data_IF_419557989305
#
_entry.id   IF_419557989305
#
_cell.length_a   1.000
_cell.length_b   1.000
_cell.length_c   1.000
_cell.angle_alpha   90.00
_cell.angle_beta   90.00
_cell.angle_gamma   90.00
#
_symmetry.space_group_name_H-M   'P 1'
#
loop_
_entity.id
_entity.type
_entity.pdbx_description
1 polymer ?
#
# COMPACT_ATOMS: atom_id res chain seq x y z
N UNK A 1 -17.67 11.98 0.20
CA UNK A 1 -16.87 13.10 -0.25
C UNK A 1 -17.33 13.18 -2.12
N UNK A 2 -17.78 12.01 -3.08
CA UNK A 2 -18.59 11.86 -3.99
C UNK A 2 -19.84 12.78 -4.11
N UNK A 3 -20.29 12.79 -5.16
CA UNK A 3 -21.62 13.09 -5.12
C UNK A 3 -22.65 12.70 -5.16
N UNK A 4 -23.73 12.96 -4.80
CA UNK A 4 -24.99 11.81 -4.56
C UNK A 4 -25.98 11.95 -5.67
N UNK A 5 -25.54 13.15 -5.99
CA UNK A 5 -26.47 13.50 -7.76
C UNK A 5 -25.45 14.49 -8.28
N UNK A 6 -25.89 14.96 -9.37
CA UNK A 6 -25.38 15.98 -10.40
C UNK A 6 -25.36 17.30 -9.44
N UNK A 7 -23.97 17.72 -9.62
CA UNK A 7 -24.34 18.99 -8.89
C UNK A 7 -23.24 20.02 -9.78
N UNK A 8 -23.89 21.74 -9.65
CA UNK A 8 -22.88 22.29 -10.10
C UNK A 8 -22.61 23.83 -9.47
N UNK A 9 -21.01 24.16 -9.38
CA UNK A 9 -20.75 25.33 -8.47
C UNK A 9 -20.09 26.07 -9.11
N UNK A 10 -19.49 27.07 -8.42
CA UNK A 10 -18.34 28.01 -8.53
C UNK A 10 -16.95 27.77 -8.29
N UNK A 11 -16.20 27.72 -9.16
CA UNK A 11 -14.73 27.45 -8.24
C UNK A 11 -13.56 28.43 -8.86
N UNK A 12 -13.57 29.58 -8.68
CA UNK A 12 -13.29 30.95 -8.69
C UNK A 12 -13.93 31.46 -9.80
N UNK A 13 -13.44 31.83 -10.62
CA UNK A 13 -14.65 32.37 -12.01
C UNK A 13 -14.93 31.27 -13.11
N UNK A 14 -14.82 29.99 -13.18
CA UNK A 14 -15.66 29.21 -13.75
C UNK A 14 -16.54 28.05 -13.32
N UNK A 15 -17.08 28.13 -13.32
CA UNK A 15 -18.73 27.13 -13.19
C UNK A 15 -18.19 25.67 -14.08
N UNK A 16 -17.77 24.58 -12.44
CA UNK A 16 -18.22 23.62 -12.69
C UNK A 16 -19.38 23.00 -12.50
N UNK A 17 -18.83 21.70 -13.33
CA UNK A 17 -20.78 20.73 -12.88
C UNK A 17 -19.76 18.91 -12.92
N UNK A 18 -20.26 18.15 -12.27
CA UNK A 18 -19.33 16.94 -11.39
C UNK A 18 -20.78 16.52 -11.47
N UNK A 19 -20.74 15.07 -12.16
CA UNK A 19 -21.94 14.25 -12.39
C UNK A 19 -22.20 12.87 -10.91
N UNK A 20 -23.11 12.73 -10.89
CA UNK A 20 -23.23 11.79 -9.50
C UNK A 20 -22.18 10.32 -9.77
N UNK A 21 -21.52 10.45 -8.49
CA UNK A 21 -20.26 9.42 -8.24
C UNK A 21 -18.76 10.02 -8.55
N UNK A 22 -19.23 11.41 -8.81
CA UNK A 22 -17.76 12.60 -9.34
C UNK A 22 -17.95 13.40 -8.17
N UNK A 23 -16.51 13.96 -8.04
CA UNK A 23 -16.33 15.15 -6.77
C UNK A 23 -15.13 15.58 -7.19
N UNK A 24 -14.75 17.14 -7.08
CA UNK A 24 -13.70 17.40 -7.82
C UNK A 24 -12.45 18.20 -6.03
N UNK A 25 -11.55 18.22 -6.19
CA UNK A 25 -10.86 18.45 -5.03
C UNK A 25 -9.54 18.65 -5.43
N UNK A 26 -8.92 19.15 -4.62
CA UNK A 26 -7.56 19.11 -4.68
C UNK A 26 -6.38 17.96 -3.90
N UNK A 27 -5.26 17.76 -4.10
CA UNK A 27 -4.31 16.80 -3.54
C UNK A 27 -4.52 17.64 -1.71
N UNK A 28 -3.79 19.13 -1.63
CA UNK A 28 -3.72 19.57 -0.69
C UNK A 28 -5.05 19.88 0.35
N UNK A 29 -6.36 19.62 0.02
CA UNK A 29 -7.13 19.78 0.47
C UNK A 29 -7.69 18.18 1.03
N UNK A 30 -7.01 16.84 0.34
CA UNK A 30 -7.35 15.88 0.98
C UNK A 30 -6.59 14.95 1.80
N UNK A 31 -4.86 16.23 1.88
CA UNK A 31 -3.84 16.13 2.57
C UNK A 31 -4.27 16.30 3.82
N UNK A 32 -4.89 17.62 3.32
CA UNK A 32 -5.26 18.17 5.10
C UNK A 32 -6.63 17.41 5.72
N UNK A 33 -6.91 17.33 4.95
CA UNK A 33 -8.18 16.26 5.48
C UNK A 33 -8.28 14.99 6.49
N UNK A 34 -7.28 14.52 5.77
CA UNK A 34 -6.27 12.62 6.01
C UNK A 34 -5.70 12.88 6.95
N UNK A 35 -4.77 14.23 7.36
CA UNK A 35 -3.37 14.39 8.13
C UNK A 35 -2.81 13.26 7.28
N UNK A 36 -2.47 13.48 6.46
CA UNK A 36 -1.24 13.09 5.58
C UNK A 36 -0.69 13.66 4.84
N UNK A 37 0.78 13.51 4.25
CA UNK A 37 1.58 13.92 3.28
C UNK A 37 0.49 14.23 1.78
N UNK A 38 0.89 15.06 0.71
CA UNK A 38 0.26 15.17 -0.18
C UNK A 38 1.16 14.35 -1.36
N UNK A 39 2.30 13.88 -1.40
CA UNK A 39 3.24 12.61 -1.94
C UNK A 39 2.18 11.38 -1.42
N UNK A 40 2.14 11.07 -0.44
CA UNK A 40 0.92 9.90 0.15
C UNK A 40 -0.39 9.87 -0.48
N UNK A 41 -1.14 10.83 -0.14
CA UNK A 41 -2.62 11.21 -1.00
C UNK A 41 -1.89 11.04 -2.42
N UNK A 42 -1.50 11.44 -3.17
CA UNK A 42 -0.89 11.00 -4.58
C UNK A 42 -0.54 9.99 -4.80
N UNK A 43 0.13 8.83 -4.23
CA UNK A 43 0.07 7.71 -4.39
C UNK A 43 -1.18 6.71 -4.32
N UNK A 44 -1.50 7.00 -3.52
CA UNK A 44 -2.67 6.60 -3.04
C UNK A 44 -4.05 6.69 -4.37
N UNK A 45 -3.98 7.76 -4.84
CA UNK A 45 -4.52 8.16 -5.53
C UNK A 45 -4.35 7.29 -7.40
N UNK A 46 -3.28 7.04 -7.37
CA UNK A 46 -2.59 6.58 -8.57
C UNK A 46 -3.14 4.88 -8.59
N UNK A 47 -3.08 4.38 -7.06
CA UNK A 47 -3.01 3.04 -6.85
C UNK A 47 -4.33 2.68 -6.93
N UNK A 48 -5.57 3.40 -6.75
CA UNK A 48 -7.20 3.18 -7.15
C UNK A 48 -7.14 3.74 -8.45
N UNK A 49 -6.57 4.52 -9.25
CA UNK A 49 -6.84 4.25 -10.51
C UNK A 49 -6.04 3.47 -11.31
N UNK A 50 -4.95 2.54 -11.10
CA UNK A 50 -4.77 1.57 -11.60
C UNK A 50 -5.41 0.15 -11.46
N UNK A 51 -6.09 0.22 -9.94
CA UNK A 51 -7.19 -0.85 -9.48
C UNK A 51 -8.23 -0.34 -10.14
N UNK A 52 -8.34 0.75 -11.05
CA UNK A 52 -9.57 1.26 -11.88
C UNK A 52 -11.08 1.10 -11.28
N UNK A 53 -10.63 1.53 -9.54
CA UNK A 53 -11.89 2.03 -8.29
C UNK A 53 -11.87 3.23 -9.17
N UNK A 54 -11.21 4.16 -9.47
CA UNK A 54 -11.98 5.61 -9.64
C UNK A 54 -10.65 5.74 -11.34
N UNK A 55 -10.99 7.01 -11.66
CA UNK A 55 -10.85 7.76 -12.81
C UNK A 55 -10.08 9.56 -12.44
N UNK A 56 -8.89 9.74 -12.63
CA UNK A 56 -8.54 10.97 -12.49
C UNK A 56 -8.62 11.90 -13.88
N UNK A 57 -8.88 13.06 -13.21
CA UNK A 57 -9.18 13.98 -14.23
C UNK A 57 -8.39 15.35 -13.86
N UNK A 58 -7.28 15.23 -14.04
CA UNK A 58 -6.20 16.50 -13.35
C UNK A 58 -6.31 17.56 -14.53
N UNK A 59 -6.41 18.76 -13.57
CA UNK A 59 -6.75 20.13 -14.07
C UNK A 59 -5.98 21.11 -13.60
N UNK A 60 -5.32 22.63 -13.84
CA UNK A 60 -4.67 23.59 -13.21
C UNK A 60 -5.38 23.83 -11.74
N UNK A 61 -6.42 23.84 -11.49
CA UNK A 61 -7.83 24.27 -10.29
C UNK A 61 -7.78 22.69 -9.69
N UNK A 62 -7.52 21.47 -9.69
CA UNK A 62 -7.60 20.33 -9.02
C UNK A 62 -7.55 18.96 -9.90
N UNK A 63 -8.45 18.14 -9.08
CA UNK A 63 -8.28 16.66 -9.76
C UNK A 63 -9.68 16.17 -9.64
N UNK A 64 -10.72 16.07 -11.02
CA UNK A 64 -11.69 15.24 -10.36
C UNK A 64 -11.75 13.79 -10.37
N UNK A 65 -12.32 13.60 -9.05
CA UNK A 65 -12.47 12.24 -9.02
C UNK A 65 -13.45 11.42 -9.90
N UNK A 66 -13.64 10.44 -10.38
CA UNK A 66 -14.49 9.62 -10.53
C UNK A 66 -14.73 8.37 -10.00
N UNK A 67 -15.37 7.61 -9.39
CA UNK A 67 -16.01 6.63 -9.01
C UNK A 67 -16.81 5.83 -10.05
N UNK A 68 -15.55 4.34 -10.69
CA UNK A 68 -16.02 4.03 -11.20
C UNK A 68 -17.32 2.64 -11.47
N UNK A 69 -17.28 2.77 -10.45
CA UNK A 69 -18.56 1.60 -10.12
C UNK A 69 -19.41 2.32 -8.50
N UNK A 70 -19.51 3.44 -8.94
CA UNK A 70 -20.55 4.29 -8.01
C UNK A 70 -21.74 3.65 -7.55
N UNK A 71 -22.56 3.39 -8.38
CA UNK A 71 -24.15 2.92 -8.50
C UNK A 71 -24.28 1.19 -7.87
N UNK A 72 -23.17 0.46 -8.36
CA UNK A 72 -22.88 -0.82 -7.60
C UNK A 72 -22.94 -0.49 -6.01
N UNK A 73 -21.95 0.37 -5.63
CA UNK A 73 -21.34 0.24 -4.35
C UNK A 73 -22.39 1.18 -3.47
N UNK A 74 -23.48 1.54 -4.58
CA UNK A 74 -24.41 2.31 -3.59
C UNK A 74 -25.60 1.72 -2.73
N UNK A 75 -25.53 0.41 -3.35
CA UNK A 75 -27.07 -0.33 -2.90
C UNK A 75 -28.11 -0.23 -3.48
N UNK A 76 -28.96 -1.47 -3.45
CA UNK A 76 -30.28 -1.08 -3.85
C UNK A 76 -30.80 -0.85 -2.65
N UNK A 77 -31.18 0.21 -1.73
CA UNK A 77 -31.91 0.85 -1.31
C UNK A 77 -33.18 1.47 -1.89
N UNK A 78 -33.88 0.78 -1.96
CA UNK A 78 -35.09 0.74 -2.74
C UNK A 78 -35.80 1.81 -0.85
N UNK A 79 -36.39 3.24 -1.17
CA UNK A 79 -37.13 3.76 -0.75
C UNK A 79 -37.37 5.19 -1.39
N UNK A 80 -38.59 5.03 -2.08
CA UNK A 80 -38.81 6.25 -3.09
C UNK A 80 -38.95 6.42 -4.30
N UNK A 81 -40.28 5.88 -4.33
CA UNK A 81 -40.64 6.11 -5.99
C UNK A 81 -40.80 7.59 -5.91
N UNK A 82 -40.27 8.12 -6.82
CA UNK A 82 -40.74 9.12 -8.11
C UNK A 82 -40.42 8.92 -9.43
N UNK A 83 -41.45 8.51 -10.46
CA UNK A 83 -41.79 8.93 -11.85
C UNK A 83 -40.24 9.33 -12.70
N UNK A 84 -40.21 9.47 -13.88
CA UNK A 84 -39.50 9.55 -14.76
C UNK A 84 -40.11 10.97 -14.64
N UNK A 85 -39.77 12.33 -14.40
CA UNK A 85 -40.79 13.77 -14.51
C UNK A 85 -40.45 13.87 -16.27
N UNK A 86 -41.13 13.71 -16.82
CA UNK A 86 -41.87 14.39 -18.01
C UNK A 86 -41.93 15.85 -18.07
N UNK A 87 -41.52 16.49 -19.17
CA UNK A 87 -41.24 17.57 -19.55
C UNK A 87 -39.76 18.15 -20.06
N UNK A 88 -40.31 18.88 -21.40
CA UNK A 88 -40.99 18.84 -22.44
C UNK A 88 -40.08 19.34 -23.42
N UNK A 89 -40.93 19.52 -24.55
CA UNK A 89 -40.55 19.56 -26.02
C UNK A 89 -40.90 19.30 -27.26
N UNK A 90 -42.18 19.73 -27.49
CA UNK A 90 -42.83 19.50 -28.59
C UNK A 90 -41.79 19.65 -30.39
N UNK A 91 -42.27 18.64 -30.71
CA UNK A 91 -42.45 18.61 -32.22
C UNK A 91 -42.18 17.42 -33.07
N UNK A 92 -43.47 16.81 -33.97
CA UNK A 92 -43.85 15.47 -34.76
C UNK A 92 -42.90 15.64 -35.93
N UNK A 93 -42.85 14.86 -36.51
CA UNK A 93 -42.85 13.85 -37.84
C UNK A 93 -42.01 12.86 -37.67
N UNK A 94 -42.15 11.71 -38.11
CA UNK A 94 -42.75 10.64 -39.05
C UNK A 94 -41.96 9.58 -39.66
N UNK A 95 -41.80 8.30 -39.71
CA UNK A 95 -41.57 7.44 -40.40
C UNK A 95 -40.05 6.48 -40.36
N UNK A 96 -39.83 5.42 -39.92
CA UNK A 96 -39.49 4.69 -41.21
C UNK A 96 -38.05 4.09 -40.51
N UNK A 97 -37.42 2.81 -40.56
CA UNK A 97 -36.33 2.35 -41.30
C UNK A 97 -36.07 0.98 -40.23
N UNK A 98 -36.24 -0.61 -40.89
CA UNK A 98 -36.37 -1.46 -40.06
C UNK A 98 -34.67 -1.59 -40.27
N UNK A 99 -34.06 -2.54 -39.28
CA UNK A 99 -33.91 -3.42 -39.28
C UNK A 99 -32.79 -4.22 -38.05
N UNK A 100 -32.65 -5.45 -37.79
CA UNK A 100 -31.96 -6.53 -37.19
C UNK A 100 -31.59 -6.56 -36.15
N UNK A 101 -32.10 -7.14 -35.14
CA UNK A 101 -31.62 -7.46 -33.45
C UNK A 101 -30.77 -8.58 -33.70
N UNK A 102 -29.29 -8.34 -33.62
CA UNK A 102 -28.46 -9.67 -32.70
C UNK A 102 -27.63 -8.81 -32.22
N UNK A 103 -26.77 -8.66 -31.41
CA UNK A 103 -26.09 -9.75 -30.81
C UNK A 103 -25.97 -9.65 -29.13
N UNK A 104 -26.62 -11.23 -28.54
CA UNK A 104 -26.69 -11.51 -26.79
C UNK A 104 -24.55 -11.49 -27.49
N UNK A 105 -23.57 -11.24 -26.20
CA UNK A 105 -22.39 -11.84 -25.31
C UNK A 105 -22.01 -10.45 -24.84
N UNK A 106 -22.14 -10.29 -23.44
CA UNK A 106 -21.42 -9.46 -22.64
C UNK A 106 -20.89 -10.17 -21.56
N UNK A 107 -20.53 -11.48 -21.22
CA UNK A 107 -20.15 -12.13 -19.95
C UNK A 107 -18.78 -12.94 -19.77
N UNK A 108 -18.22 -12.10 -20.74
CA UNK A 108 -16.56 -12.21 -20.34
C UNK A 108 -15.90 -11.26 -19.44
N UNK A 109 -16.63 -10.21 -19.19
CA UNK A 109 -15.75 -8.59 -18.12
C UNK A 109 -15.67 -9.52 -17.10
N UNK A 110 -16.26 -10.68 -16.53
CA UNK A 110 -16.51 -10.46 -14.45
C UNK A 110 -15.14 -11.68 -14.43
N UNK A 111 -14.80 -12.29 -15.69
CA UNK A 111 -13.88 -13.94 -15.57
C UNK A 111 -12.28 -13.01 -15.41
N UNK A 112 -12.05 -11.93 -16.27
CA UNK A 112 -10.55 -11.32 -16.37
C UNK A 112 -10.75 -10.78 -14.97
N UNK A 113 -11.53 -9.99 -14.28
CA UNK A 113 -11.20 -9.68 -13.42
C UNK A 113 -11.39 -10.19 -12.09
N UNK A 114 -11.44 -11.23 -12.11
CA UNK A 114 -10.93 -11.85 -11.16
C UNK A 114 -9.73 -12.56 -11.06
N UNK A 115 -9.50 -13.13 -12.45
CA UNK A 115 -8.09 -13.22 -13.02
C UNK A 115 -7.07 -12.60 -12.43
N UNK A 116 -7.28 -11.29 -12.69
CA UNK A 116 -5.94 -10.12 -12.50
C UNK A 116 -5.99 -9.72 -10.81
N UNK A 117 -7.27 -10.04 -10.24
CA UNK A 117 -7.25 -10.10 -8.56
C UNK A 117 -6.19 -11.22 -7.87
N UNK A 118 -6.85 -12.26 -8.55
CA UNK A 118 -5.80 -13.75 -7.91
C UNK A 118 -4.23 -13.65 -8.60
N UNK A 119 -3.81 -12.93 -9.38
CA UNK A 119 -2.51 -12.81 -10.21
C UNK A 119 -1.42 -12.18 -8.94
N UNK A 120 -2.15 -10.43 -9.03
CA UNK A 120 -1.70 -9.68 -7.25
C UNK A 120 -2.05 -10.32 -6.32
N UNK A 121 -2.62 -11.06 -5.82
CA UNK A 121 -2.83 -12.08 -4.83
C UNK A 121 -1.77 -13.12 -4.67
N UNK A 122 -1.03 -13.70 -5.88
CA UNK A 122 -0.23 -14.68 -6.01
C UNK A 122 0.66 -13.89 -5.72
N UNK A 123 0.77 -13.21 -6.85
CA UNK A 123 2.24 -12.66 -6.51
C UNK A 123 2.50 -11.97 -5.10
N UNK A 124 2.09 -10.89 -4.27
CA UNK A 124 2.22 -11.11 -3.14
C UNK A 124 2.55 -12.01 -2.40
N UNK A 125 1.55 -13.40 -2.29
CA UNK A 125 2.22 -14.42 -1.31
C UNK A 125 3.32 -14.72 -1.73
N UNK A 126 3.94 -14.85 -3.41
CA UNK A 126 4.89 -15.33 -3.47
C UNK A 126 6.54 -14.68 -2.67
N UNK A 127 6.38 -13.25 -3.00
CA UNK A 127 7.27 -12.43 -2.39
C UNK A 127 7.10 -12.31 -0.74
N UNK A 128 6.28 -12.66 -0.37
CA UNK A 128 5.99 -13.14 1.04
C UNK A 128 6.84 -14.35 1.27
N UNK A 129 6.65 -15.65 0.64
CA UNK A 129 7.00 -16.62 1.16
C UNK A 129 8.46 -16.67 0.53
N UNK A 130 9.15 -15.83 -0.37
CA UNK A 130 10.48 -15.67 -0.59
C UNK A 130 11.06 -14.89 0.45
N UNK A 131 10.60 -13.91 1.06
CA UNK A 131 11.24 -13.18 1.85
C UNK A 131 11.47 -14.17 3.08
N UNK A 132 10.48 -14.85 3.38
CA UNK A 132 10.19 -15.82 4.53
C UNK A 132 11.58 -16.61 4.11
N UNK A 133 11.48 -17.10 2.87
CA UNK A 133 12.37 -18.39 2.85
C UNK A 133 14.01 -18.15 2.72
N UNK A 134 13.58 -16.78 2.33
CA UNK A 134 15.44 -16.04 2.55
C UNK A 134 15.98 -15.76 4.09
N UNK A 135 15.01 -15.67 5.31
CA UNK A 135 15.28 -15.40 6.27
C UNK A 135 16.47 -16.54 7.33
N UNK A 136 17.01 -16.17 7.68
CA UNK A 136 17.81 -17.58 8.62
C UNK A 136 17.55 -18.41 9.36
N UNK A 137 16.97 -17.90 10.26
CA UNK A 137 16.20 -19.12 11.40
C UNK A 137 14.50 -18.90 11.98
N UNK A 138 14.27 -20.15 10.96
CA UNK A 138 12.53 -19.98 10.55
C UNK A 138 11.62 -20.06 12.17
N UNK A 139 11.91 -19.52 13.30
CA UNK A 139 10.94 -19.34 14.41
C UNK A 139 10.22 -18.22 14.19
N UNK A 140 8.58 -18.44 14.89
CA UNK A 140 7.35 -17.48 14.69
C UNK A 140 6.62 -16.94 13.49
N UNK A 141 6.59 -18.06 12.48
CA UNK A 141 6.56 -18.14 11.23
C UNK A 141 5.15 -17.39 11.19
N UNK A 142 3.72 -17.82 11.79
CA UNK A 142 3.04 -17.29 11.74
C UNK A 142 2.31 -15.65 11.78
N UNK A 143 3.25 -15.42 13.32
CA UNK A 143 3.44 -13.66 13.38
C UNK A 143 4.42 -13.41 11.95
N UNK A 144 5.16 -13.76 11.72
CA UNK A 144 5.84 -12.82 10.66
C UNK A 144 5.18 -12.76 9.43
N UNK A 145 4.52 -13.96 9.08
CA UNK A 145 3.92 -13.54 7.34
C UNK A 145 3.01 -13.01 7.42
N UNK A 146 2.30 -12.72 9.22
CA UNK A 146 1.54 -11.84 8.98
C UNK A 146 2.11 -10.14 8.95
N UNK A 147 3.28 -9.81 8.82
CA UNK A 147 4.23 -9.07 9.14
C UNK A 147 4.45 -8.58 7.74
N UNK A 148 5.15 -9.09 7.36
CA UNK A 148 5.95 -9.21 5.89
C UNK A 148 4.97 -8.79 4.76
N UNK A 149 3.82 -8.51 4.73
CA UNK A 149 2.34 -7.79 3.81
C UNK A 149 3.20 -6.65 3.94
N UNK A 150 2.91 -6.17 5.12
CA UNK A 150 3.09 -4.10 5.10
C UNK A 150 4.01 -3.75 4.75
N UNK A 151 5.46 -4.68 5.53
CA UNK A 151 6.97 -4.31 5.30
C UNK A 151 6.94 -4.39 3.79
N UNK A 152 6.60 -4.96 2.97
CA UNK A 152 6.87 -4.87 1.55
C UNK A 152 6.02 -3.99 1.19
N UNK A 153 4.71 -3.60 1.77
CA UNK A 153 4.38 -1.93 0.88
C UNK A 153 4.81 -0.66 1.63
N UNK A 154 5.23 -0.79 2.47
CA UNK A 154 5.90 -0.09 3.06
C UNK A 154 7.59 0.77 3.10
N UNK A 155 8.26 -0.73 2.31
CA UNK A 155 9.68 -0.32 2.12
C UNK A 155 9.89 -1.28 0.47
N UNK A 156 8.67 -1.94 0.08
CA UNK A 156 9.04 -2.72 -1.47
C UNK A 156 10.17 -3.91 -0.77
N UNK A 157 9.91 -4.88 -1.80
CA UNK A 157 10.40 -6.28 -1.91
C UNK A 157 11.73 -6.18 -1.77
N UNK A 158 12.41 -5.19 -2.98
CA UNK A 158 13.60 -5.08 -2.88
C UNK A 158 14.53 -5.00 -1.74
N UNK A 159 14.09 -3.77 -1.12
CA UNK A 159 14.50 -3.47 -0.66
C UNK A 159 14.96 -3.81 1.18
N UNK A 160 13.51 -4.97 1.47
CA UNK A 160 13.69 -6.10 2.33
C UNK A 160 14.12 -7.12 2.09
N UNK A 161 14.47 -7.49 0.91
CA UNK A 161 15.49 -8.62 0.41
C UNK A 161 16.92 -7.91 0.98
N UNK A 162 17.46 -6.79 0.47
CA UNK A 162 18.84 -6.25 0.65
C UNK A 162 18.75 -5.93 2.54
N UNK A 163 17.99 -5.97 3.17
CA UNK A 163 18.05 -5.44 4.46
C UNK A 163 18.04 -6.95 5.01
N UNK A 164 17.60 -8.16 3.92
CA UNK A 164 17.60 -9.55 5.24
C UNK A 164 18.92 -10.07 5.06
N UNK A 165 19.65 -9.46 3.65
CA UNK A 165 21.36 -9.79 3.33
C UNK A 165 22.07 -8.80 4.17
N UNK A 166 22.10 -8.27 4.67
CA UNK A 166 23.05 -7.25 5.42
C UNK A 166 22.95 -7.45 7.06
N UNK A 167 21.59 -8.22 7.15
CA UNK A 167 21.19 -9.05 8.43
C UNK A 167 22.47 -10.17 8.53
N UNK A 168 22.01 -10.94 7.74
CA UNK A 168 23.51 -12.02 7.45
C UNK A 168 24.37 -11.87 7.51
N UNK A 169 25.04 -10.62 6.63
CA UNK A 169 26.52 -10.26 6.50
C UNK A 169 26.76 -9.73 7.68
N UNK A 170 26.21 -9.07 8.74
CA UNK A 170 26.24 -8.82 9.81
C UNK A 170 26.55 -9.78 10.65
N UNK A 171 25.76 -11.17 10.45
CA UNK A 171 25.83 -12.50 11.26
C UNK A 171 26.90 -13.30 11.27
N UNK A 172 27.52 -13.14 9.92
CA UNK A 172 28.97 -13.71 8.89
C UNK A 172 29.86 -12.96 9.86
N UNK A 173 29.94 -11.63 10.22
CA UNK A 173 31.00 -11.05 10.89
C UNK A 173 30.86 -11.26 12.11
N UNK A 174 30.15 -11.28 12.51
CA UNK A 174 30.10 -11.61 13.94
C UNK A 174 29.84 -12.79 14.53
N UNK A 175 30.12 -13.85 14.46
CA UNK A 175 30.30 -15.30 14.73
C UNK A 175 30.15 -15.82 15.85
N UNK A 176 29.83 -15.22 17.49
CA UNK A 176 29.16 -15.20 18.43
C UNK A 176 27.77 -14.79 18.30
N UNK A 177 27.36 -13.90 17.67
CA UNK A 177 26.15 -13.40 17.02
C UNK A 177 24.99 -14.42 16.72
N UNK A 178 24.23 -14.81 17.60
CA UNK A 178 22.72 -16.24 17.02
C UNK A 178 21.93 -14.59 16.14
N UNK A 179 21.35 -15.68 15.25
CA UNK A 179 20.30 -14.88 14.65
C UNK A 179 18.86 -14.78 15.33
N UNK A 180 18.12 -14.02 15.14
CA UNK A 180 16.75 -13.59 16.04
C UNK A 180 15.61 -14.71 15.48
N UNK A 181 14.30 -14.82 16.05
CA UNK A 181 13.53 -15.26 15.74
C UNK A 181 13.20 -14.78 14.67
N UNK A 182 12.67 -15.19 13.41
CA UNK A 182 11.98 -14.49 12.19
C UNK A 182 11.10 -13.42 13.23
N UNK A 183 10.04 -13.84 13.71
CA UNK A 183 8.81 -12.98 14.43
C UNK A 183 9.69 -11.67 15.11
N UNK A 184 10.80 -11.71 16.00
CA UNK A 184 11.24 -10.72 16.48
C UNK A 184 11.92 -9.77 15.21
N UNK A 185 12.72 -10.71 14.58
CA UNK A 185 13.24 -9.73 13.19
C UNK A 185 12.44 -8.82 12.58
N UNK A 186 10.90 -9.48 11.81
CA UNK A 186 10.33 -8.90 11.15
C UNK A 186 9.08 -7.62 12.09
N UNK A 187 9.17 -7.95 13.76
CA UNK A 187 9.00 -7.00 14.31
C UNK A 187 9.29 -6.09 14.21
N UNK A 188 10.61 -5.53 14.59
CA UNK A 188 11.74 -4.68 14.97
C UNK A 188 13.12 -4.39 15.00
N UNK A 189 13.49 -5.96 14.58
CA UNK A 189 14.72 -5.99 14.27
C UNK A 189 15.14 -6.14 13.01
N UNK A 190 15.03 -5.46 12.21
CA UNK A 190 14.64 -4.99 10.49
C UNK A 190 15.19 -3.44 10.42
N UNK A 191 14.98 -2.62 11.44
CA UNK A 191 14.96 -1.37 11.62
C UNK A 191 16.61 -0.74 11.11
N UNK A 192 17.68 -1.04 11.30
CA UNK A 192 18.51 -1.05 11.63
C UNK A 192 19.24 -1.34 9.80
N UNK A 193 19.07 -2.52 9.14
CA UNK A 193 19.40 -2.70 8.22
C UNK A 193 18.05 -2.08 6.94
N UNK A 194 17.71 -1.26 7.14
CA UNK A 194 16.61 -0.58 5.83
C UNK A 194 17.32 0.39 5.33
N UNK A 195 17.47 0.96 4.08
CA UNK A 195 18.63 1.56 3.38
C UNK A 195 19.16 3.00 3.89
N UNK A 196 17.88 3.88 4.31
CA UNK A 196 18.08 4.78 4.80
C UNK A 196 18.90 4.84 6.68
N UNK A 197 19.12 3.58 7.42
CA UNK A 197 19.50 3.34 8.69
C UNK A 197 20.29 2.83 8.54
N UNK A 198 21.31 1.84 7.61
CA UNK A 198 21.81 0.50 7.39
C UNK A 198 23.21 1.80 7.44
N UNK A 199 24.32 1.71 8.09
CA UNK A 199 25.48 2.08 7.90
C UNK A 199 26.57 0.56 7.37
N UNK A 200 27.59 0.96 6.80
CA UNK A 200 28.35 -0.45 6.44
C UNK A 200 29.31 -0.19 7.41
N UNK A 201 29.56 -1.06 8.14
CA UNK A 201 30.46 -1.25 8.81
C UNK A 201 31.66 -1.61 8.31
N UNK A 202 32.78 -1.17 7.86
CA UNK A 202 33.90 -1.68 7.66
C UNK A 202 34.81 -1.81 8.95
N UNK A 203 35.10 -3.59 9.05
CA UNK A 203 35.29 -3.97 10.56
C UNK A 203 36.93 -3.90 10.11
N UNK A 204 37.32 -3.03 10.53
CA UNK A 204 39.34 -2.81 10.69
C UNK A 204 38.92 -3.85 11.89
N UNK A 205 39.69 -5.38 11.19
CA UNK A 205 40.49 -6.55 11.73
C UNK A 205 40.94 -6.37 13.32
N UNK A 206 41.63 -5.46 13.94
CA UNK A 206 42.21 -5.32 14.43
C UNK A 206 42.36 -6.32 15.66
N UNK A 207 43.37 -7.22 15.50
CA UNK A 207 43.82 -8.66 16.38
C UNK A 207 44.26 -8.32 17.76
N UNK A 208 43.22 -8.10 18.24
CA UNK A 208 42.93 -7.93 19.67
C UNK A 208 43.41 -9.35 19.99
N UNK A 209 44.47 -9.87 20.34
CA UNK A 209 44.83 -11.42 20.82
C UNK A 209 45.08 -10.88 22.37
N UNK A 210 44.20 -11.09 23.18
CA UNK A 210 44.15 -11.06 24.70
C UNK A 210 43.45 -9.67 25.45
N UNK A 211 42.54 -9.87 26.04
CA UNK A 211 42.35 -9.14 27.07
C UNK A 211 42.54 -10.12 28.40
N UNK A 212 43.71 -9.42 28.98
CA UNK A 212 43.85 -10.07 30.59
C UNK A 212 42.86 -9.02 31.40
N UNK A 213 42.25 -9.83 32.10
CA UNK A 213 41.16 -9.50 32.82
C UNK A 213 42.10 -8.68 34.35
N UNK A 214 41.75 -7.43 33.52
CA UNK A 214 42.37 -6.15 34.86
C UNK A 214 41.27 -5.74 35.90
N UNK A 215 40.89 -6.51 37.14
CA UNK A 215 40.04 -6.31 37.79
C UNK A 215 39.96 -4.59 38.31
N UNK A 216 38.76 -3.95 38.18
CA UNK A 216 38.31 -2.72 38.47
C UNK A 216 37.98 -2.81 39.61
N UNK A 217 38.50 -2.92 40.93
CA UNK A 217 37.99 -2.61 42.30
C UNK A 217 38.77 -2.66 43.32
N UNK A 218 39.62 -2.07 44.11
CA UNK A 218 40.51 -3.07 45.09
C UNK A 218 39.51 -3.46 45.96
N UNK A 219 38.20 -3.94 46.07
CA UNK A 219 37.19 -4.65 47.04
C UNK A 219 37.36 -5.80 46.05
N UNK A 220 37.82 -5.75 45.03
CA UNK A 220 37.49 -7.85 44.46
C UNK A 220 38.70 -8.60 44.44
N UNK A 221 39.81 -7.60 45.51
CA UNK A 221 41.32 -8.34 45.06
C UNK A 221 41.44 -8.82 46.53
N UNK A 222 40.59 -8.69 47.71
CA UNK A 222 40.43 -9.13 48.98
C UNK A 222 39.45 -10.35 49.02
N UNK A 223 38.98 -9.97 48.02
CA UNK A 223 37.80 -12.36 48.41
C UNK A 223 38.66 -12.92 47.06
N UNK A 224 39.62 -12.83 46.90
CA UNK A 224 40.34 -13.86 45.54
C UNK A 224 41.41 -14.57 47.20
N UNK A 225 42.27 -13.52 47.90
CA UNK A 225 43.03 -13.96 48.79
C UNK A 225 42.33 -13.52 50.20
N UNK A 226 42.02 -14.79 50.17
CA UNK A 226 41.15 -15.80 51.76
C UNK A 226 42.62 -15.60 52.44
N UNK A 227 42.10 -15.06 53.87
CA UNK A 227 42.89 -15.72 55.07
C UNK A 227 43.10 -17.16 54.91
#
# INVERSE_FOLDING_TARGET
MANHKDNKFLLGNELFEVKRGEFHTSELKLAERWDVNRKTVRKFLELLENDQMIALHKTQKGTTIKVNKYNAYQGNFSEGVDSPMDNGGDSPMDNGGDTNKNEKNNKNDKESKNEKNEENKKHIEQQVAHVWNRYPLKKGKATAIKKIPKLIEQYSYEQLIRCIERYELGLQKETWRKPQNGSTFFNSGYVDYLDGNYQEVEIVVEQHSGYEFQPKSPEMIAFLEGE
#
